data_IF_150119117422
#
_entry.id   IF_150119117422
#
_cell.length_a   1.000
_cell.length_b   1.000
_cell.length_c   1.000
_cell.angle_alpha   90.00
_cell.angle_beta   90.00
_cell.angle_gamma   90.00
#
_symmetry.space_group_name_H-M   'P 1'
#
loop_
_entity.id
_entity.type
_entity.pdbx_description
1 polymer ?
#
# COMPACT_ATOMS: atom_id res chain seq x y z
N UNK A 1 -7.72 6.42 12.50
CA UNK A 1 -8.64 6.39 12.75
C UNK A 1 -9.03 5.37 13.93
N UNK A 2 -10.53 5.55 14.58
CA UNK A 2 -11.18 4.68 15.98
C UNK A 2 -12.07 3.88 15.35
N UNK A 3 -12.19 2.51 15.72
CA UNK A 3 -13.13 1.81 16.09
C UNK A 3 -13.55 0.65 17.13
N UNK A 4 -13.03 0.13 17.79
CA UNK A 4 -13.50 -0.82 18.55
C UNK A 4 -12.77 -0.44 20.12
N UNK A 5 -11.42 0.41 20.03
CA UNK A 5 -10.96 0.75 21.46
C UNK A 5 -10.30 -0.19 22.41
N UNK A 6 -10.49 -1.50 21.41
CA UNK A 6 -9.52 -3.01 22.28
C UNK A 6 -8.72 -3.57 21.55
N UNK A 7 -8.32 -2.93 20.51
CA UNK A 7 -7.23 -3.67 20.08
C UNK A 7 -7.65 -4.54 18.50
N UNK A 8 -8.82 -5.22 18.92
CA UNK A 8 -8.89 -6.09 17.87
C UNK A 8 -9.49 -5.56 16.51
N UNK A 9 -9.48 -4.48 16.19
CA UNK A 9 -9.33 -3.90 14.79
C UNK A 9 -8.01 -3.74 13.52
N UNK A 10 -7.74 -3.11 14.54
CA UNK A 10 -6.33 -2.28 13.94
C UNK A 10 -6.69 -1.07 12.67
N UNK A 11 -7.18 -1.06 13.19
CA UNK A 11 -7.85 0.49 12.36
C UNK A 11 -7.17 2.19 13.26
N UNK A 12 -6.39 1.86 14.06
CA UNK A 12 -5.56 2.83 14.86
C UNK A 12 -4.45 2.05 14.85
N UNK A 13 -3.42 1.66 13.83
CA UNK A 13 -2.34 0.91 14.40
C UNK A 13 -1.48 2.27 13.62
N UNK A 14 -0.51 2.56 14.26
CA UNK A 14 0.21 3.80 14.10
C UNK A 14 1.49 2.46 14.29
N UNK A 15 2.92 3.40 13.58
CA UNK A 15 4.31 2.42 13.98
C UNK A 15 4.59 3.38 15.01
N UNK A 16 5.87 2.68 15.98
CA UNK A 16 6.43 3.00 16.98
C UNK A 16 7.99 2.18 17.02
N UNK A 17 8.59 3.34 16.81
CA UNK A 17 10.13 3.38 16.54
C UNK A 17 11.06 3.80 18.25
N UNK A 18 12.12 3.18 18.48
CA UNK A 18 12.69 3.44 19.28
C UNK A 18 13.66 2.39 19.99
N UNK A 19 14.50 2.65 21.12
CA UNK A 19 15.35 1.53 21.96
C UNK A 19 14.49 0.29 22.73
N UNK A 20 15.21 -0.55 22.29
CA UNK A 20 14.21 -1.93 23.13
C UNK A 20 14.74 -1.98 24.49
N UNK A 21 13.72 -1.63 25.34
CA UNK A 21 14.11 -2.06 26.97
C UNK A 21 15.56 -2.76 27.40
N UNK A 22 15.54 -3.86 26.91
CA UNK A 22 16.50 -5.06 27.24
C UNK A 22 18.17 -4.71 26.30
N UNK A 23 17.63 -5.01 25.16
CA UNK A 23 18.80 -5.09 23.97
C UNK A 23 19.17 -3.57 23.34
N UNK A 24 18.95 -2.53 23.98
CA UNK A 24 18.99 -1.38 23.21
C UNK A 24 19.13 -0.93 21.80
N UNK A 25 18.75 -2.03 21.16
CA UNK A 25 18.41 -1.75 19.35
C UNK A 25 17.44 -1.51 19.28
N UNK A 26 17.75 -0.34 18.57
CA UNK A 26 16.11 0.26 17.92
C UNK A 26 15.69 -0.47 17.23
N UNK A 27 14.21 -0.56 17.54
CA UNK A 27 13.39 -1.53 17.21
C UNK A 27 12.15 -1.04 16.60
N UNK A 28 11.37 -1.18 15.80
CA UNK A 28 9.90 -0.66 15.20
C UNK A 28 9.19 -1.91 15.31
N UNK A 29 7.80 -1.48 15.66
CA UNK A 29 6.61 -2.06 15.94
C UNK A 29 5.43 -1.31 15.26
N UNK A 30 4.29 -2.03 14.68
CA UNK A 30 2.73 -2.11 14.69
C UNK A 30 2.20 -1.55 16.15
N UNK A 31 1.79 -0.56 16.37
CA UNK A 31 0.93 -0.47 17.69
C UNK A 31 -0.11 0.21 17.59
N UNK A 32 -1.84 -0.68 18.24
CA UNK A 32 -2.66 -0.24 18.27
C UNK A 32 -2.75 1.05 19.41
N UNK A 33 -3.20 2.26 18.49
CA UNK A 33 -2.73 3.84 19.28
C UNK A 33 -3.83 3.67 20.41
N UNK A 34 -5.16 2.85 20.40
CA UNK A 34 -5.90 3.10 21.30
C UNK A 34 -5.52 2.43 22.92
N UNK A 35 -4.79 1.47 22.87
CA UNK A 35 -4.55 0.72 23.79
C UNK A 35 -3.00 1.26 24.35
N UNK A 36 -2.22 2.36 23.61
CA UNK A 36 -1.22 2.89 24.61
C UNK A 36 -1.31 4.21 24.94
N UNK A 37 -0.73 3.94 26.37
CA UNK A 37 -0.79 5.25 26.82
C UNK A 37 0.48 6.57 26.11
N UNK A 38 0.16 7.93 25.84
CA UNK A 38 1.26 8.63 26.11
C UNK A 38 1.94 9.06 26.53
N UNK A 39 1.75 8.63 28.34
CA UNK A 39 2.94 8.40 28.87
C UNK A 39 4.64 7.45 28.89
N UNK A 40 3.67 6.50 28.25
CA UNK A 40 4.76 5.07 27.74
C UNK A 40 5.35 5.77 26.39
N UNK A 41 5.40 6.57 25.46
CA UNK A 41 5.84 7.05 24.25
C UNK A 41 7.31 8.06 24.80
N UNK A 42 7.69 8.23 25.84
CA UNK A 42 8.73 9.10 26.27
C UNK A 42 10.23 8.32 25.58
N UNK A 43 10.79 9.24 25.11
CA UNK A 43 11.56 8.72 24.14
C UNK A 43 11.32 7.50 23.23
N UNK A 44 10.39 7.73 22.47
CA UNK A 44 9.78 6.98 21.47
C UNK A 44 9.22 7.84 20.52
N UNK A 45 9.55 7.42 18.73
CA UNK A 45 9.38 7.69 17.78
C UNK A 45 8.02 7.25 17.24
N UNK A 46 6.88 8.45 17.31
CA UNK A 46 5.49 7.23 16.51
C UNK A 46 5.41 8.66 15.09
N UNK A 47 5.09 7.22 14.39
CA UNK A 47 4.77 8.18 13.28
C UNK A 47 3.21 7.32 12.65
N UNK A 48 2.55 8.10 12.07
CA UNK A 48 1.30 7.98 11.46
C UNK A 48 1.29 8.35 9.79
N UNK A 49 -0.20 7.87 9.35
CA UNK A 49 0.02 7.34 8.04
C UNK A 49 0.25 8.86 7.41
N UNK A 50 -0.02 9.94 7.63
CA UNK A 50 0.27 11.25 7.08
C UNK A 50 1.05 11.56 7.17
N UNK A 51 2.52 11.14 8.35
CA UNK A 51 3.95 11.35 8.10
C UNK A 51 4.80 10.64 7.23
N UNK A 52 3.86 9.58 7.07
CA UNK A 52 4.71 8.06 6.08
C UNK A 52 4.64 8.90 4.28
N UNK A 53 3.56 9.77 4.28
CA UNK A 53 3.68 10.42 2.64
C UNK A 53 2.12 10.92 2.61
N UNK A 54 2.25 11.81 1.52
CA UNK A 54 0.79 12.95 1.26
C UNK A 54 0.88 13.40 0.09
N UNK A 55 -0.18 14.11 -0.16
CA UNK A 55 -0.01 14.90 -1.88
C UNK A 55 0.82 15.88 -1.88
N UNK A 56 1.29 17.06 -0.92
CA UNK A 56 2.58 17.66 -1.37
C UNK A 56 4.13 17.03 -0.98
N UNK A 57 4.25 16.11 -0.36
CA UNK A 57 5.82 15.59 -0.59
C UNK A 57 5.23 14.02 -1.37
N UNK A 58 4.76 13.08 -1.98
CA UNK A 58 4.42 12.05 -2.40
C UNK A 58 3.92 10.70 -1.30
N UNK A 59 3.60 10.11 -1.71
CA UNK A 59 3.08 8.88 -1.68
C UNK A 59 4.10 8.17 -0.75
N UNK A 60 4.09 7.26 0.02
CA UNK A 60 5.14 5.79 0.03
C UNK A 60 4.40 4.74 -0.65
N UNK A 61 5.35 3.52 -1.35
CA UNK A 61 5.04 2.38 -1.86
C UNK A 61 4.01 1.66 -1.40
N UNK A 62 3.88 1.14 -0.22
CA UNK A 62 3.04 1.68 0.82
C UNK A 62 1.49 1.27 0.42
N UNK A 63 1.50 3.17 0.35
CA UNK A 63 0.53 3.76 0.05
C UNK A 63 -0.08 3.67 -1.05
N UNK A 64 0.73 3.64 -2.50
CA UNK A 64 0.45 3.35 -3.74
C UNK A 64 0.20 2.43 -4.08
N UNK A 65 0.94 0.73 -3.46
CA UNK A 65 0.79 0.10 -4.31
C UNK A 65 -0.96 -0.63 -3.67
N UNK A 66 -1.61 -0.13 -2.38
CA UNK A 66 -2.96 -0.26 -1.78
C UNK A 66 -3.62 0.15 -2.32
N UNK A 67 -3.25 1.13 -3.09
CA UNK A 67 -4.39 2.25 -3.83
C UNK A 67 -4.49 0.99 -5.51
N UNK A 68 -3.43 1.02 -5.94
CA UNK A 68 -3.39 0.29 -7.35
C UNK A 68 -4.17 -0.87 -7.69
N UNK A 69 -3.68 -1.35 -6.47
CA UNK A 69 -4.58 -2.55 -6.50
C UNK A 69 -6.37 -3.12 -6.32
N UNK A 70 -6.16 -1.90 -5.90
CA UNK A 70 -8.09 -1.62 -5.14
C UNK A 70 -7.99 -2.63 -4.25
N UNK A 71 -7.13 -2.34 -3.32
CA UNK A 71 -7.37 -2.39 -1.56
C UNK A 71 -8.16 -1.34 -0.87
N UNK A 72 -8.97 -0.36 -1.30
CA UNK A 72 -9.33 0.37 -0.93
C UNK A 72 -10.77 0.34 -1.47
N UNK A 73 -12.18 0.30 -0.17
CA UNK A 73 -13.19 1.02 -0.63
C UNK A 73 -13.89 2.45 0.02
N UNK A 74 -14.00 1.76 0.87
CA UNK A 74 -14.62 2.63 1.68
C UNK A 74 -13.60 3.51 2.28
N UNK A 75 -12.34 2.99 2.51
CA UNK A 75 -10.84 3.84 3.01
C UNK A 75 -10.66 4.07 4.20
N UNK A 76 -12.01 3.45 5.42
CA UNK A 76 -11.58 3.54 6.91
C UNK A 76 -10.55 2.65 7.69
N UNK A 77 -10.08 1.51 7.19
CA UNK A 77 -9.16 1.00 7.94
C UNK A 77 -7.89 1.41 6.88
N UNK A 78 -8.02 1.94 5.74
CA UNK A 78 -6.88 1.95 4.79
C UNK A 78 -5.51 2.22 5.94
N UNK A 79 -5.52 3.66 6.29
CA UNK A 79 -4.63 4.09 7.25
C UNK A 79 -3.62 2.72 8.22
N UNK A 80 -5.02 2.02 8.73
CA UNK A 80 -4.53 0.85 10.19
C UNK A 80 -3.59 0.07 8.83
N UNK A 81 -4.27 -0.71 7.83
CA UNK A 81 -3.16 -1.41 6.95
C UNK A 81 -2.35 -0.69 5.99
N UNK A 82 -2.18 0.30 5.92
CA UNK A 82 -1.17 0.84 5.57
C UNK A 82 0.31 0.76 6.61
N UNK A 83 -0.06 0.92 7.86
CA UNK A 83 0.98 1.66 8.92
C UNK A 83 1.56 0.27 9.31
N UNK A 84 0.38 -1.02 8.81
CA UNK A 84 0.98 -2.23 9.45
C UNK A 84 1.85 -2.73 8.85
N UNK A 85 1.75 -2.71 7.35
CA UNK A 85 2.87 -3.15 6.26
C UNK A 85 4.02 -2.15 6.03
N UNK A 86 3.67 -0.66 6.81
CA UNK A 86 5.24 -0.21 6.81
C UNK A 86 5.41 -0.35 7.76
N UNK A 87 5.37 -0.48 9.27
CA UNK A 87 5.48 -1.34 10.38
C UNK A 87 6.78 -2.74 9.74
N UNK A 88 5.90 -3.52 9.27
CA UNK A 88 6.76 -4.70 8.92
C UNK A 88 7.67 -4.47 7.69
N UNK A 89 7.61 -3.98 7.05
CA UNK A 89 9.35 -3.49 6.56
C UNK A 89 10.05 -3.13 7.34
N UNK A 90 9.86 -2.14 7.99
CA UNK A 90 11.10 -1.39 8.67
C UNK A 90 11.40 -2.54 9.57
N UNK A 91 10.50 -3.49 10.40
CA UNK A 91 11.23 -4.35 11.19
C UNK A 91 11.92 -5.65 10.30
N UNK A 92 12.07 -5.78 9.36
CA UNK A 92 12.10 -6.62 8.51
C UNK A 92 12.97 -6.02 7.39
N UNK A 93 13.51 -4.80 7.81
CA UNK A 93 14.64 -4.10 6.70
C UNK A 93 14.31 -4.06 5.35
N UNK A 94 12.91 -4.04 5.12
CA UNK A 94 12.53 -4.06 3.70
C UNK A 94 12.43 -5.34 2.86
N UNK A 95 13.45 -6.79 3.63
CA UNK A 95 13.24 -7.98 3.08
C UNK A 95 12.15 -8.98 3.71
N UNK A 96 10.72 -8.50 3.89
CA UNK A 96 9.57 -9.17 3.82
C UNK A 96 9.37 -10.29 2.98
N UNK A 97 8.55 -11.27 3.19
CA UNK A 97 8.21 -12.76 2.19
C UNK A 97 7.04 -12.52 2.33
N UNK A 98 6.15 -12.75 1.24
CA UNK A 98 4.39 -13.31 1.27
C UNK A 98 3.80 -13.78 2.19
N UNK A 99 4.18 -14.79 3.23
CA UNK A 99 3.49 -15.32 4.14
C UNK A 99 3.89 -14.39 5.52
N UNK A 100 5.23 -14.06 5.45
CA UNK A 100 5.03 -12.94 6.67
C UNK A 100 4.38 -11.87 6.17
N UNK A 101 3.94 -11.16 5.21
CA UNK A 101 2.75 -10.40 4.89
C UNK A 101 1.66 -11.02 5.65
N UNK A 102 0.87 -12.38 4.80
CA UNK A 102 -0.12 -12.69 5.51
C UNK A 102 -0.19 -12.71 7.22
N UNK A 103 0.18 -13.18 7.63
CA UNK A 103 0.73 -13.46 9.22
C UNK A 103 0.18 -12.06 9.78
N UNK A 104 1.19 -11.01 8.90
CA UNK A 104 1.06 -9.68 9.85
C UNK A 104 -0.45 -9.07 9.68
N UNK A 105 -1.78 -9.35 8.80
CA UNK A 105 -2.39 -8.95 9.01
C UNK A 105 -3.81 -9.40 9.81
N UNK A 106 -3.63 -10.73 10.48
CA UNK A 106 -4.51 -11.45 11.17
C UNK A 106 -5.13 -9.80 12.72
N UNK A 107 -4.44 -8.79 12.64
CA UNK A 107 -5.16 -8.11 13.34
C UNK A 107 -5.84 -6.67 13.24
N UNK A 108 -6.00 -6.82 11.25
CA UNK A 108 -6.26 -5.70 11.04
C UNK A 108 -7.97 -6.33 10.48
N UNK A 109 -8.70 -5.43 10.47
CA UNK A 109 -10.44 -6.25 10.26
C UNK A 109 -10.78 -4.90 9.19
N UNK A 110 -11.07 -5.56 7.49
CA UNK A 110 -11.98 -5.13 6.64
C UNK A 110 -13.29 -5.34 6.27
N UNK A 111 -14.11 -4.56 6.34
CA UNK A 111 -15.67 -5.13 5.80
C UNK A 111 -15.69 -5.22 4.51
N UNK A 112 -14.96 -4.24 3.61
CA UNK A 112 -15.62 -3.90 2.06
C UNK A 112 -14.64 -5.13 1.36
N UNK A 113 -13.49 -4.76 1.29
CA UNK A 113 -12.65 -5.46 0.53
C UNK A 113 -12.52 -6.91 0.39
N UNK A 114 -12.75 -7.91 1.07
CA UNK A 114 -12.90 -8.94 1.33
C UNK A 114 -10.78 -9.49 1.04
N UNK A 115 -10.14 -8.54 1.59
CA UNK A 115 -8.86 -9.12 1.64
C UNK A 115 -8.05 -9.68 0.85
N UNK A 116 -8.45 -10.00 -0.25
CA UNK A 116 -7.86 -10.69 -1.75
C UNK A 116 -6.82 -9.22 -1.96
N UNK A 117 -7.40 -7.92 -2.34
CA UNK A 117 -6.59 -6.99 -2.78
C UNK A 117 -5.57 -6.05 -2.13
N UNK A 118 -6.06 -6.44 -0.73
CA UNK A 118 -4.95 -5.56 0.45
C UNK A 118 -3.69 -6.59 0.03
N UNK A 119 -4.04 -8.03 0.16
CA UNK A 119 -3.24 -8.71 0.69
C UNK A 119 -2.26 -8.90 -1.02
N UNK A 120 -2.90 -8.89 -2.14
CA UNK A 120 -2.19 -9.03 -3.31
C UNK A 120 -0.94 -7.89 -3.19
N UNK A 121 -1.75 -6.62 -2.73
CA UNK A 121 -0.75 -5.23 -3.33
C UNK A 121 -0.11 -5.00 -2.02
N UNK A 122 0.32 -5.83 -1.12
CA UNK A 122 1.25 -5.73 0.16
C UNK A 122 2.17 -7.01 -0.20
N UNK A 123 1.78 -7.92 -0.97
CA UNK A 123 2.72 -9.26 -1.24
C UNK A 123 3.48 -8.84 -2.32
N UNK A 124 2.86 -7.70 -3.13
CA UNK A 124 3.77 -7.44 -4.05
C UNK A 124 5.05 -6.23 -3.92
N UNK A 125 5.32 -6.37 -2.42
CA UNK A 125 6.43 -5.71 -2.00
C UNK A 125 7.34 -6.81 -1.17
N UNK A 126 7.13 -7.95 -1.92
CA UNK A 126 7.98 -9.30 -0.43
C UNK A 126 9.30 -9.57 -1.91
N UNK A 127 9.93 -9.98 -1.32
CA UNK A 127 11.04 -10.16 -1.79
C UNK A 127 10.97 -11.42 -3.27
N UNK A 128 9.83 -12.22 -2.48
CA UNK A 128 9.69 -13.58 -3.75
C UNK A 128 8.34 -13.34 -3.65
N UNK A 129 7.59 -12.09 -4.46
CA UNK A 129 6.62 -11.73 -5.22
C UNK A 129 6.52 -12.68 -6.57
N UNK A 130 5.58 -13.04 -7.10
CA UNK A 130 5.73 -13.78 -8.39
C UNK A 130 5.39 -12.88 -9.50
N UNK A 131 6.24 -12.47 -10.53
CA UNK A 131 5.89 -11.45 -11.54
C UNK A 131 4.69 -11.82 -12.06
N UNK A 132 3.81 -12.71 -12.22
CA UNK A 132 1.83 -12.85 -12.16
C UNK A 132 1.67 -12.00 -11.33
N UNK A 133 1.87 -11.12 -10.06
CA UNK A 133 1.29 -10.55 -9.10
C UNK A 133 1.64 -9.35 -9.50
N UNK A 134 2.97 -8.92 -9.87
CA UNK A 134 3.06 -7.77 -10.28
C UNK A 134 2.84 -7.20 -11.73
N UNK A 135 2.91 -7.46 -12.36
CA UNK A 135 2.21 -7.52 -13.51
C UNK A 135 0.79 -7.41 -13.46
N UNK A 136 -0.20 -8.09 -12.45
CA UNK A 136 -1.22 -7.71 -12.18
C UNK A 136 -1.47 -6.37 -12.28
N UNK A 137 -0.57 -5.26 -11.70
CA UNK A 137 -0.53 -4.16 -11.03
C UNK A 137 -0.54 -3.13 -12.07
N UNK A 138 -1.13 -3.49 -13.35
CA UNK A 138 -1.17 -2.82 -14.47
C UNK A 138 -2.99 -2.23 -14.65
N UNK A 139 -2.97 -1.14 -14.30
CA UNK A 139 -4.29 -0.14 -14.43
C UNK A 139 -4.10 0.15 -16.21
N UNK A 140 -5.90 0.08 -16.37
CA UNK A 140 -6.15 0.35 -17.68
C UNK A 140 -5.75 1.90 -18.38
N UNK A 141 -5.78 2.57 -17.20
CA UNK A 141 -4.86 4.31 -17.20
C UNK A 141 -3.17 4.01 -17.83
N UNK A 142 -2.83 2.83 -17.65
CA UNK A 142 -1.25 2.88 -17.88
C UNK A 142 -1.26 2.06 -19.03
N UNK A 143 -2.01 1.69 -19.65
CA UNK A 143 -2.04 0.99 -21.44
C UNK A 143 -1.88 1.54 -21.62
N UNK A 144 -2.69 3.37 -21.72
CA UNK A 144 -2.18 4.16 -23.00
C UNK A 144 -0.81 4.84 -22.68
N UNK A 145 0.00 4.42 -21.61
CA UNK A 145 1.81 4.64 -21.27
C UNK A 145 2.48 3.60 -21.92
N UNK A 146 1.73 2.45 -22.85
CA UNK A 146 2.71 1.45 -23.53
C UNK A 146 2.90 2.37 -24.79
N UNK A 147 4.32 2.91 -25.32
CA UNK A 147 4.69 3.08 -26.47
C UNK A 147 3.75 2.06 -27.49
N UNK A 148 3.61 2.77 -28.43
CA UNK A 148 3.50 1.45 -29.83
C UNK A 148 4.69 1.35 -30.63
N UNK A 149 5.26 2.23 -30.45
CA UNK A 149 6.93 1.59 -30.98
C UNK A 149 7.90 0.35 -31.00
N UNK A 150 7.78 0.49 -28.99
CA UNK A 150 8.57 -0.09 -28.67
C UNK A 150 7.78 -1.60 -27.27
N UNK A 151 6.97 -1.28 -27.30
CA UNK A 151 5.83 -2.15 -26.40
C UNK A 151 6.39 -2.12 -25.18
N UNK A 152 6.90 -0.94 -24.61
CA UNK A 152 7.54 -0.15 -23.10
C UNK A 152 6.52 0.43 -22.69
N UNK A 153 7.15 0.73 -21.23
CA UNK A 153 6.32 2.30 -20.85
C UNK A 153 6.72 3.43 -21.76
N UNK A 154 6.16 4.68 -21.71
CA UNK A 154 6.48 5.94 -22.85
C UNK A 154 7.40 6.50 -21.69
N UNK A 155 8.19 6.78 -21.81
CA UNK A 155 8.79 8.06 -20.99
C UNK A 155 8.54 9.51 -21.73
N UNK A 156 7.08 9.75 -22.61
CA UNK A 156 7.20 10.91 -22.90
C UNK A 156 8.19 12.01 -23.57
N UNK A 157 8.91 11.59 -24.00
CA UNK A 157 10.21 11.99 -24.73
C UNK A 157 9.89 11.96 -26.46
N UNK A 158 8.95 11.37 -26.77
CA UNK A 158 8.87 11.88 -28.40
C UNK A 158 7.48 12.42 -28.98
N UNK A 159 7.35 13.23 -29.84
CA UNK A 159 6.85 14.39 -30.61
C UNK A 159 5.78 13.61 -31.00
N UNK A 160 5.46 12.68 -30.79
CA UNK A 160 3.53 12.06 -31.30
C UNK A 160 2.65 12.60 -30.49
N UNK A 161 1.95 12.88 -30.93
CA UNK A 161 0.88 13.73 -30.13
C UNK A 161 -0.41 12.79 -29.61
N UNK A 162 -0.32 12.51 -28.35
CA UNK A 162 -0.74 11.78 -27.27
C UNK A 162 -2.37 11.69 -27.99
N UNK A 163 -2.26 10.13 -28.54
CA UNK A 163 -3.55 10.34 -29.15
C UNK A 163 -4.24 9.03 -28.07
N UNK A 164 -5.86 9.70 -28.24
CA UNK A 164 -6.35 8.71 -27.14
C UNK A 164 -6.99 7.99 -27.51
N UNK A 165 -7.09 7.22 -25.60
CA UNK A 165 -6.69 5.68 -26.11
C UNK A 165 -7.85 4.82 -26.39
N UNK A 166 -7.88 4.28 -27.40
CA UNK A 166 -9.12 3.41 -28.22
C UNK A 166 -9.34 2.28 -28.20
N UNK A 167 -9.50 1.28 -27.19
CA UNK A 167 -9.36 -0.20 -27.44
C UNK A 167 -10.97 -0.45 -28.03
N UNK A 168 -10.56 -1.75 -29.29
CA UNK A 168 -10.92 -2.43 -29.94
C UNK A 168 -11.50 -3.39 -29.43
N UNK A 169 -12.16 -4.42 -28.92
CA UNK A 169 -12.72 -5.71 -28.69
C UNK A 169 -12.83 -6.74 -29.54
N UNK A 170 -12.49 -8.09 -29.84
CA UNK A 170 -12.76 -8.77 -30.69
C UNK A 170 -14.55 -9.08 -30.73
N UNK A 171 -15.61 -8.52 -30.21
CA UNK A 171 -16.48 -8.14 -30.31
C UNK A 171 -17.03 -6.83 -30.71
N UNK A 172 -15.89 -6.33 -31.71
CA UNK A 172 -15.93 -5.15 -31.82
C UNK A 172 -17.06 -3.81 -30.99
N UNK A 173 -17.02 -4.00 -29.81
CA UNK A 173 -17.06 -3.52 -28.53
C UNK A 173 -15.88 -2.16 -28.74
N UNK A 174 -16.28 -0.67 -28.67
CA UNK A 174 -14.89 0.37 -28.44
C UNK A 174 -15.50 0.55 -26.65
N UNK A 175 -13.90 0.94 -26.42
CA UNK A 175 -13.58 1.82 -25.02
C UNK A 175 -12.90 3.38 -25.77
N UNK A 176 -13.42 4.04 -24.87
CA UNK A 176 -12.89 5.05 -25.30
C UNK A 176 -12.46 6.13 -23.82
N UNK A 177 -11.26 6.32 -23.85
CA UNK A 177 -11.14 6.87 -22.44
C UNK A 177 -11.38 8.65 -22.63
N UNK A 178 -12.55 8.78 -21.76
CA UNK A 178 -12.81 10.07 -21.46
C UNK A 178 -11.77 11.22 -20.62
N UNK A 179 -11.46 11.77 -21.22
CA UNK A 179 -10.10 12.41 -21.04
C UNK A 179 -11.13 14.59 -20.41
N UNK A 180 -11.10 14.45 -19.34
CA UNK A 180 -11.50 15.43 -19.16
C UNK A 180 -10.70 16.53 -18.89
#
# INVERSE_FOLDING_TARGET
>A
KFMCLEGGCGTCVVNVSGPHPVTKKRTTLAVNSCLLSVLACHGLDILTVEGLGNKADGYHPAQLRLAHFNGTQCGYCTPGMVMSMYSLLEAKQGRVTMAEVEDSFGGNICRCTGYRSILDAFKSLAVDASEKLLDACRDIEDLGKICQKSGKLCAGNCSAVQQPIRMIFEDQTEWHKVCN
#
